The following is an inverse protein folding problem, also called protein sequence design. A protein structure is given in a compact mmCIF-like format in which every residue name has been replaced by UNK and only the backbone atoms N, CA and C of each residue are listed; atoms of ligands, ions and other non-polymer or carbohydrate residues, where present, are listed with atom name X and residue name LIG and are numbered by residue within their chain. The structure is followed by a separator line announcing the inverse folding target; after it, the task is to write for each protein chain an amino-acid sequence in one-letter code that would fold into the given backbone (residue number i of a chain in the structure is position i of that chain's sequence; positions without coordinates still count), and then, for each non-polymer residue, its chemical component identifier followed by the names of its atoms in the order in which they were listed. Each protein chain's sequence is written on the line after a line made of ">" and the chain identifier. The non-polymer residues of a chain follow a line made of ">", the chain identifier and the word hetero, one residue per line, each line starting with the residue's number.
data_IF_699474960740
#
_entry.id   IF_699474960740
#
_cell.length_a   1.000
_cell.length_b   1.000
_cell.length_c   1.000
_cell.angle_alpha   90.00
_cell.angle_beta   90.00
_cell.angle_gamma   90.00
#
_symmetry.space_group_name_H-M   'P 1'
#
loop_
_entity.id
_entity.type
_entity.pdbx_description
1 polymer ?
#
# COMPACT_ATOMS: atom_id res chain seq x y z
N UNK A 1 -21.73 51.23 -26.04
CA UNK A 1 -22.39 50.26 -24.95
C UNK A 1 -22.01 48.92 -25.53
N UNK A 2 -22.76 48.25 -26.34
CA UNK A 2 -22.73 47.00 -26.54
C UNK A 2 -21.35 46.34 -27.01
N UNK A 3 -20.49 46.84 -27.54
CA UNK A 3 -19.54 46.41 -28.24
C UNK A 3 -18.67 46.05 -27.24
N UNK A 4 -18.61 46.81 -25.87
CA UNK A 4 -17.32 46.83 -24.77
C UNK A 4 -18.18 46.02 -24.03
N UNK A 5 -18.98 45.29 -23.52
CA UNK A 5 -19.78 44.26 -22.90
C UNK A 5 -19.17 42.80 -23.95
N UNK A 6 -19.01 42.82 -24.72
CA UNK A 6 -18.78 41.47 -25.72
C UNK A 6 -17.38 41.26 -25.58
N UNK A 7 -16.82 42.56 -26.02
CA UNK A 7 -14.83 42.49 -25.37
C UNK A 7 -14.44 42.11 -24.04
N UNK A 8 -15.19 42.89 -23.39
CA UNK A 8 -14.76 42.06 -22.27
C UNK A 8 -15.43 40.84 -21.34
N UNK A 9 -16.32 40.30 -21.71
CA UNK A 9 -16.28 38.80 -21.82
C UNK A 9 -15.75 37.85 -22.39
N UNK A 10 -15.43 38.02 -23.33
CA UNK A 10 -14.23 37.39 -24.45
C UNK A 10 -12.75 37.56 -24.12
N UNK A 11 -12.72 38.39 -23.16
CA UNK A 11 -10.93 38.36 -22.45
C UNK A 11 -11.07 38.21 -20.98
N UNK A 12 -12.69 38.47 -20.53
CA UNK A 12 -12.46 37.03 -19.32
C UNK A 12 -12.49 36.16 -19.69
N UNK A 13 -13.20 35.41 -21.03
CA UNK A 13 -12.80 34.03 -20.89
C UNK A 13 -11.25 33.33 -21.57
N UNK A 14 -10.80 34.53 -22.04
CA UNK A 14 -9.51 34.29 -22.69
C UNK A 14 -8.24 34.13 -21.42
N UNK A 15 -8.82 35.03 -20.65
CA UNK A 15 -7.98 35.20 -19.03
C UNK A 15 -7.84 34.02 -18.13
N UNK A 16 -9.66 33.54 -18.20
CA UNK A 16 -10.10 31.85 -17.63
C UNK A 16 -9.38 30.48 -18.15
N UNK A 17 -9.35 30.58 -19.64
CA UNK A 17 -8.84 29.46 -20.37
C UNK A 17 -6.80 29.53 -20.17
N UNK A 18 -6.03 30.86 -19.76
CA UNK A 18 -4.83 30.72 -19.79
C UNK A 18 -4.88 30.66 -18.07
N UNK A 19 -5.19 30.28 -17.35
CA UNK A 19 -5.44 30.22 -16.44
C UNK A 19 -5.69 28.55 -15.70
N UNK A 20 -5.82 28.28 -16.28
CA UNK A 20 -6.26 26.45 -16.48
C UNK A 20 -4.95 26.22 -17.34
N UNK A 21 -4.33 26.89 -17.98
CA UNK A 21 -3.03 26.03 -18.89
C UNK A 21 -2.19 25.32 -17.88
N UNK A 22 -1.66 25.95 -16.64
CA UNK A 22 -0.63 25.27 -15.99
C UNK A 22 -1.52 23.97 -15.31
N UNK A 23 -3.16 23.98 -15.58
CA UNK A 23 -3.43 22.85 -14.98
C UNK A 23 -4.15 22.06 -16.31
N UNK A 24 -3.05 21.23 -16.74
CA UNK A 24 -3.24 20.53 -18.17
C UNK A 24 -4.46 19.68 -17.94
N UNK A 25 -5.51 19.76 -18.87
CA UNK A 25 -6.55 19.50 -18.63
C UNK A 25 -6.33 17.65 -18.63
N UNK A 26 -5.07 17.26 -19.20
CA UNK A 26 -4.17 15.97 -18.94
C UNK A 26 -4.23 15.58 -17.61
N UNK A 27 -3.78 16.16 -16.67
CA UNK A 27 -3.87 16.07 -15.39
C UNK A 27 -5.29 15.46 -14.56
N UNK A 28 -6.17 16.15 -14.60
CA UNK A 28 -7.68 16.50 -14.47
C UNK A 28 -8.14 15.07 -14.85
N UNK A 29 -7.75 14.36 -15.69
CA UNK A 29 -8.30 13.52 -16.28
C UNK A 29 -7.37 12.38 -16.74
N UNK A 30 -6.37 11.91 -16.24
CA UNK A 30 -5.43 11.06 -15.85
C UNK A 30 -5.23 10.05 -14.52
N UNK A 31 -5.12 8.86 -14.52
CA UNK A 31 -5.60 8.33 -13.22
C UNK A 31 -3.83 7.99 -12.07
N UNK A 32 -4.04 8.07 -10.74
CA UNK A 32 -2.76 8.44 -10.37
C UNK A 32 -1.66 7.25 -10.39
N UNK A 33 -1.54 6.65 -10.97
CA UNK A 33 -0.24 5.36 -11.35
C UNK A 33 0.22 6.49 -12.68
N UNK A 34 -0.38 7.25 -13.92
CA UNK A 34 0.03 7.94 -14.57
C UNK A 34 0.44 9.23 -14.39
N UNK A 35 -0.08 9.66 -13.57
CA UNK A 35 0.33 11.02 -12.71
C UNK A 35 2.11 11.23 -12.44
N UNK A 36 2.03 9.87 -11.06
CA UNK A 36 3.45 9.31 -10.63
C UNK A 36 4.21 8.51 -11.09
N UNK A 37 4.12 8.11 -12.89
CA UNK A 37 5.02 6.89 -13.18
C UNK A 37 6.08 7.65 -13.11
N UNK A 38 6.74 8.87 -13.11
CA UNK A 38 7.84 9.63 -13.16
C UNK A 38 8.90 9.30 -11.49
N UNK A 39 7.89 9.53 -10.58
CA UNK A 39 8.67 8.94 -9.54
C UNK A 39 8.59 7.39 -9.36
N UNK A 40 7.40 7.05 -9.78
CA UNK A 40 7.69 5.19 -9.32
C UNK A 40 8.85 5.21 -10.17
N UNK A 41 9.02 5.06 -11.44
CA UNK A 41 10.32 5.01 -12.06
C UNK A 41 11.69 5.35 -11.74
N UNK A 42 11.83 6.44 -11.23
CA UNK A 42 12.90 6.67 -10.42
C UNK A 42 13.26 6.23 -9.01
N UNK A 43 11.90 5.83 -8.31
CA UNK A 43 12.33 4.84 -6.89
C UNK A 43 12.31 3.24 -7.54
N UNK A 44 11.87 3.05 -8.23
CA UNK A 44 12.45 2.01 -9.16
C UNK A 44 13.87 1.55 -9.54
N UNK A 45 14.30 2.67 -10.32
CA UNK A 45 16.10 2.82 -10.62
C UNK A 45 16.86 2.73 -9.26
N UNK A 46 16.02 3.30 -8.18
CA UNK A 46 17.00 3.40 -6.97
C UNK A 46 17.51 5.52 -7.02
N UNK A 47 16.80 5.94 -7.74
CA UNK A 47 17.07 7.66 -8.30
C UNK A 47 16.14 8.32 -7.19
N UNK A 48 16.66 7.95 -5.42
CA UNK A 48 15.91 8.46 -4.82
C UNK A 48 16.10 10.45 -4.34
N UNK A 49 17.33 10.58 -4.69
CA UNK A 49 16.97 12.37 -4.84
C UNK A 49 15.94 12.77 -6.40
N UNK A 50 15.75 12.33 -7.69
CA UNK A 50 15.29 12.34 -8.44
C UNK A 50 13.87 12.06 -7.92
N UNK A 51 13.77 11.19 -7.33
CA UNK A 51 12.21 10.85 -6.62
C UNK A 51 11.42 12.05 -5.76
N UNK A 52 12.32 12.44 -5.00
CA UNK A 52 12.49 13.36 -3.99
C UNK A 52 11.64 14.95 -4.97
N UNK A 53 12.51 14.85 -5.79
CA UNK A 53 12.21 16.34 -7.07
C UNK A 53 11.31 16.26 -7.88
N UNK A 54 10.54 15.29 -7.86
CA UNK A 54 9.72 14.65 -9.02
C UNK A 54 8.40 14.87 -8.34
N UNK A 55 8.45 14.51 -6.79
CA UNK A 55 7.34 14.48 -5.98
C UNK A 55 6.49 15.78 -5.52
N UNK A 56 5.39 15.47 -6.18
CA UNK A 56 4.56 16.39 -5.93
C UNK A 56 3.38 16.25 -4.90
N UNK A 57 3.13 17.46 -3.51
CA UNK A 57 2.43 17.10 -2.52
C UNK A 57 0.91 17.27 -3.27
N UNK A 58 0.39 17.74 -3.96
CA UNK A 58 -0.75 17.53 -4.88
C UNK A 58 -1.11 16.43 -4.99
N UNK A 59 -0.10 15.39 -5.96
CA UNK A 59 -1.16 14.68 -6.27
C UNK A 59 -0.68 13.33 -4.94
N UNK A 60 -1.90 12.46 -5.32
CA UNK A 60 -2.12 11.94 -4.08
C UNK A 60 -3.00 12.69 -2.90
N UNK A 61 -2.93 13.76 -2.81
CA UNK A 61 -3.52 14.43 -1.23
C UNK A 61 -3.03 14.02 0.11
N UNK A 62 -3.75 14.18 1.13
CA UNK A 62 -2.91 14.59 2.38
C UNK A 62 -2.21 13.36 2.92
N UNK A 63 -3.14 12.34 2.74
CA UNK A 63 -2.62 10.60 2.88
C UNK A 63 -1.81 10.18 1.75
N UNK A 64 -2.21 9.86 0.97
CA UNK A 64 -1.19 9.13 -0.40
C UNK A 64 -0.14 10.07 -0.78
N UNK A 65 0.20 11.10 -0.72
CA UNK A 65 0.93 12.12 -0.83
C UNK A 65 2.24 11.90 0.12
N UNK A 66 2.17 12.12 1.45
CA UNK A 66 2.99 11.96 2.84
C UNK A 66 3.28 10.67 2.71
N UNK A 67 2.92 9.73 2.48
CA UNK A 67 2.51 8.33 2.22
C UNK A 67 3.74 7.75 1.42
N UNK A 68 3.93 8.64 0.02
CA UNK A 68 5.29 8.41 -0.62
C UNK A 68 5.89 9.42 -0.05
N UNK A 69 5.89 10.40 0.13
CA UNK A 69 6.66 11.62 0.76
C UNK A 69 7.93 10.84 1.87
N UNK A 70 6.88 10.24 2.62
CA UNK A 70 7.59 9.64 3.82
C UNK A 70 8.79 8.55 3.39
N UNK A 71 8.33 7.70 2.50
CA UNK A 71 9.00 6.49 2.08
C UNK A 71 10.25 6.97 1.49
N UNK A 72 9.84 7.59 0.33
CA UNK A 72 10.98 8.60 -1.01
C UNK A 72 12.03 8.68 0.08
N UNK A 73 11.80 9.46 1.28
CA UNK A 73 12.78 10.45 1.86
C UNK A 73 13.67 8.99 3.61
N UNK A 74 12.96 8.38 3.33
CA UNK A 74 13.70 7.14 4.24
C UNK A 74 14.67 6.66 3.50
N UNK A 75 14.14 6.09 2.42
CA UNK A 75 14.86 5.71 1.11
C UNK A 75 16.15 6.76 0.98
N UNK A 76 15.57 8.03 0.98
CA UNK A 76 16.87 8.53 0.60
C UNK A 76 17.81 9.75 1.70
N UNK A 77 17.55 8.43 2.42
CA UNK A 77 18.43 8.78 3.95
C UNK A 77 17.73 10.10 5.14
N UNK A 78 16.77 10.74 4.81
CA UNK A 78 16.43 11.77 5.33
C UNK A 78 15.40 11.58 6.31
N UNK A 79 15.78 10.87 7.43
CA UNK A 79 14.63 10.11 8.42
C UNK A 79 13.49 11.51 9.34
N UNK A 80 14.11 12.91 9.21
CA UNK A 80 13.64 13.89 10.01
C UNK A 80 12.43 14.26 9.11
N UNK A 81 12.34 14.00 7.41
CA UNK A 81 11.22 14.68 6.76
C UNK A 81 10.37 13.24 6.20
N UNK A 82 10.93 11.92 6.40
CA UNK A 82 10.37 10.68 6.47
C UNK A 82 9.58 10.59 8.06
N UNK A 83 9.52 11.17 8.83
CA UNK A 83 8.98 10.69 10.15
C UNK A 83 7.94 11.74 10.15
N UNK A 84 8.26 13.53 9.71
CA UNK A 84 7.11 14.10 9.45
C UNK A 84 6.17 14.38 8.71
N UNK A 85 6.51 13.32 7.42
CA UNK A 85 5.22 13.03 6.08
C UNK A 85 4.69 12.14 6.31
N UNK A 86 5.12 10.98 7.44
CA UNK A 86 3.88 9.56 7.28
C UNK A 86 3.48 9.80 9.45
N UNK A 87 4.03 11.16 9.68
CA UNK A 87 2.93 10.97 10.88
C UNK A 87 1.90 12.50 10.48
N UNK A 88 2.02 13.03 9.52
CA UNK A 88 0.56 14.16 8.89
C UNK A 88 0.10 13.06 8.25
N UNK A 89 0.17 11.54 7.52
CA UNK A 89 -0.79 10.83 7.05
C UNK A 89 -1.18 10.13 7.55
N UNK A 90 -0.68 9.98 9.12
CA UNK A 90 -1.12 9.20 10.35
C UNK A 90 -2.30 10.06 10.63
N UNK A 91 -2.45 11.53 11.04
CA UNK A 91 -3.35 12.61 11.39
C UNK A 91 -4.67 12.33 10.34
N UNK A 92 -4.38 12.38 9.35
CA UNK A 92 -5.12 12.89 8.19
C UNK A 92 -6.02 11.53 7.84
N UNK A 93 -5.46 9.91 8.34
CA UNK A 93 -6.29 8.81 8.11
C UNK A 93 -6.72 8.65 9.45
N UNK A 94 -6.45 9.08 10.53
CA UNK A 94 -7.31 9.61 12.00
C UNK A 94 -8.42 10.44 11.97
N UNK A 95 -8.31 11.60 11.17
CA UNK A 95 -9.26 12.30 10.90
C UNK A 95 -10.58 11.88 9.98
N UNK A 96 -9.91 11.42 8.53
CA UNK A 96 -11.08 10.95 8.01
C UNK A 96 -11.51 8.73 8.47
N UNK A 97 -11.20 8.18 9.47
CA UNK A 97 -11.52 6.97 10.12
C UNK A 97 -12.86 8.21 11.48
N UNK A 98 -12.44 8.95 11.78
CA UNK A 98 -13.49 9.65 13.14
C UNK A 98 -14.23 10.12 12.40
N UNK A 99 -14.29 10.69 11.25
CA UNK A 99 -15.26 11.41 10.37
C UNK A 99 -16.63 10.11 9.92
N UNK A 100 -15.92 8.84 9.07
CA UNK A 100 -16.82 7.85 8.80
C UNK A 100 -17.51 7.18 10.27
N UNK A 101 -16.98 7.24 11.65
CA UNK A 101 -17.34 7.06 12.67
C UNK A 101 -18.78 7.56 12.94
N UNK A 102 -18.66 8.89 12.95
CA UNK A 102 -19.54 9.91 13.60
C UNK A 102 -20.70 10.08 12.79
N UNK A 103 -20.54 9.74 10.76
CA UNK A 103 -21.14 9.95 10.24
C UNK A 103 -21.99 8.80 10.25
N UNK A 104 -23.13 8.39 10.73
CA UNK A 104 -24.40 7.75 10.69
C UNK A 104 -25.01 7.67 9.63
N UNK A 105 -24.56 8.95 8.75
CA UNK A 105 -25.85 9.56 8.14
C UNK A 105 -25.32 9.91 6.59
N UNK A 106 -24.26 10.19 5.89
CA UNK A 106 -23.98 10.44 4.76
C UNK A 106 -24.20 8.92 3.77
N UNK A 107 -25.09 8.03 3.46
CA UNK A 107 -25.20 7.34 2.94
C UNK A 107 -26.40 8.15 1.35
N UNK A 108 -26.07 9.47 1.68
CA UNK A 108 -26.66 10.20 0.59
C UNK A 108 -25.94 10.06 -0.89
N UNK A 109 -25.85 8.65 -1.25
CA UNK A 109 -25.70 8.41 -3.06
C UNK A 109 -26.37 9.36 -3.87
N UNK A 110 -26.17 10.62 -3.86
CA UNK A 110 -27.24 11.18 -4.78
C UNK A 110 -26.84 10.80 -6.49
N UNK A 111 -27.62 11.09 -7.61
CA UNK A 111 -27.17 10.84 -8.69
C UNK A 111 -26.05 11.71 -9.34
N UNK A 112 -26.06 13.13 -8.56
CA UNK A 112 -25.30 13.52 -9.00
C UNK A 112 -23.67 13.36 -8.55
N UNK A 113 -23.34 12.99 -7.05
CA UNK A 113 -22.20 12.47 -6.71
C UNK A 113 -21.80 11.18 -7.41
N UNK A 114 -22.62 10.10 -7.84
CA UNK A 114 -22.10 9.02 -8.43
C UNK A 114 -22.08 8.99 -9.84
N UNK A 115 -22.00 10.64 -10.44
CA UNK A 115 -21.84 10.79 -11.76
C UNK A 115 -20.47 11.20 -11.80
N UNK A 116 -19.90 11.56 -10.92
CA UNK A 116 -18.52 12.14 -10.67
C UNK A 116 -17.47 11.03 -10.88
N UNK A 117 -15.89 11.34 -11.31
CA UNK A 117 -15.00 10.16 -11.47
C UNK A 117 -14.43 10.00 -9.79
N UNK A 118 -14.29 8.84 -9.57
CA UNK A 118 -13.87 8.11 -8.53
C UNK A 118 -12.39 8.71 -7.90
N UNK A 119 -11.50 9.30 -8.72
CA UNK A 119 -10.55 9.85 -8.32
C UNK A 119 -10.57 11.26 -7.60
N UNK A 120 -12.04 12.03 -7.63
CA UNK A 120 -12.67 12.98 -6.76
C UNK A 120 -12.84 12.75 -5.95
N UNK A 121 -12.62 11.50 -5.02
CA UNK A 121 -13.37 11.46 -3.97
C UNK A 121 -11.66 10.97 -2.81
N UNK A 122 -12.04 11.31 -1.85
CA UNK A 122 -11.00 10.89 -0.69
C UNK A 122 -10.50 9.55 -0.82
N UNK A 123 -8.78 9.87 -1.04
CA UNK A 123 -8.47 8.13 -1.01
C UNK A 123 -8.35 7.44 0.33
N UNK A 124 -8.98 5.95 0.49
CA UNK A 124 -8.68 5.02 1.48
C UNK A 124 -7.97 4.33 1.37
N UNK A 125 -6.80 4.64 2.37
CA UNK A 125 -5.61 3.41 2.20
C UNK A 125 -6.17 1.91 2.62
N UNK A 126 -5.12 1.21 2.14
CA UNK A 126 -5.55 -0.33 2.05
C UNK A 126 -4.88 -0.69 3.76
N UNK A 127 -5.51 -1.82 3.62
CA UNK A 127 -5.21 -2.70 4.98
C UNK A 127 -4.10 -2.65 5.37
N UNK A 128 -3.34 -2.88 4.61
CA UNK A 128 -1.86 -3.48 4.44
C UNK A 128 -0.91 -2.18 4.24
N UNK A 129 -1.31 -1.51 3.57
CA UNK A 129 -0.44 -0.18 3.55
C UNK A 129 -0.51 0.39 4.80
N UNK A 130 -1.76 0.75 5.51
CA UNK A 130 -1.73 1.09 7.39
C UNK A 130 -1.04 0.45 7.57
N UNK A 131 -0.79 -0.79 7.73
CA UNK A 131 0.49 -1.64 8.55
C UNK A 131 1.98 -1.24 8.19
N UNK A 132 2.05 -1.08 6.52
CA UNK A 132 3.83 -0.24 6.04
C UNK A 132 3.74 0.96 7.02
N UNK A 133 2.63 1.84 7.15
CA UNK A 133 2.33 3.17 7.53
C UNK A 133 3.16 3.28 9.28
N UNK A 134 2.75 2.47 9.86
CA UNK A 134 3.36 1.98 11.44
C UNK A 134 4.84 1.66 11.22
N UNK A 135 5.16 0.30 10.43
CA UNK A 135 6.36 -0.32 10.46
C UNK A 135 6.99 0.90 10.15
N UNK A 136 6.89 1.51 8.91
CA UNK A 136 7.96 3.05 8.85
C UNK A 136 8.31 4.05 9.81
N UNK A 137 6.82 4.24 10.31
CA UNK A 137 6.93 5.26 11.76
C UNK A 137 7.87 4.30 12.90
N UNK A 138 7.56 3.25 13.06
CA UNK A 138 8.47 2.40 13.64
C UNK A 138 9.83 2.55 13.24
N UNK A 139 10.28 2.12 12.19
CA UNK A 139 11.51 2.33 11.57
C UNK A 139 12.38 3.67 11.82
N UNK A 140 11.32 4.23 11.72
CA UNK A 140 11.56 5.80 11.91
C UNK A 140 12.16 6.34 13.43
N UNK A 141 11.46 5.73 14.46
CA UNK A 141 11.87 5.61 15.44
C UNK A 141 13.23 5.22 16.24
N UNK A 142 13.08 3.62 15.56
CA UNK A 142 14.44 2.59 15.28
C UNK A 142 15.65 3.36 14.93
N UNK A 143 15.48 4.24 14.24
CA UNK A 143 16.70 4.97 13.29
C UNK A 143 17.01 5.70 14.36
N UNK A 144 16.11 6.89 15.22
CA UNK A 144 16.54 7.47 16.47
C UNK A 144 16.98 6.61 18.07
N UNK A 145 17.00 5.46 17.69
CA UNK A 145 16.92 4.43 19.08
C UNK A 145 16.12 4.81 20.20
N UNK A 146 15.00 4.81 19.88
CA UNK A 146 13.44 5.17 20.17
C UNK A 146 12.89 3.75 20.42
N UNK A 147 13.09 2.89 20.88
CA UNK A 147 12.37 1.66 21.20
C UNK A 147 11.18 1.56 21.34
N UNK A 148 10.76 2.39 22.48
CA UNK A 148 9.55 2.93 23.08
C UNK A 148 8.25 3.26 22.12
N UNK A 149 8.97 4.26 21.24
CA UNK A 149 8.28 4.88 20.15
C UNK A 149 8.18 3.59 18.95
N UNK A 150 9.27 3.18 18.88
CA UNK A 150 8.93 2.04 17.73
C UNK A 150 7.74 1.39 18.42
N UNK A 151 7.72 0.77 19.28
CA UNK A 151 6.27 -0.26 19.94
C UNK A 151 5.18 0.30 20.51
N UNK A 152 5.19 1.43 20.39
CA UNK A 152 3.66 2.25 20.43
C UNK A 152 2.97 1.97 18.50
N UNK A 153 3.94 2.14 17.72
CA UNK A 153 3.54 2.33 16.67
C UNK A 153 3.44 0.36 15.99
N UNK A 154 4.11 -0.12 16.58
CA UNK A 154 3.47 -1.72 16.63
C UNK A 154 2.06 -1.76 17.23
N UNK A 155 1.84 -1.73 18.14
CA UNK A 155 0.61 -1.88 18.67
C UNK A 155 -0.70 -1.30 17.91
N UNK A 156 0.00 0.36 17.22
CA UNK A 156 -1.31 0.86 16.72
C UNK A 156 -1.66 0.18 15.05
N UNK A 157 -0.28 -0.49 14.50
CA UNK A 157 -0.63 -1.20 12.99
C UNK A 157 -1.62 -2.15 13.48
N UNK A 158 -1.94 -2.84 14.24
CA UNK A 158 -2.89 -4.05 14.43
C UNK A 158 -4.47 -2.76 14.77
N UNK A 159 -4.25 -1.75 15.25
CA UNK A 159 -5.87 -0.99 15.62
C UNK A 159 -6.24 -0.81 14.30
N UNK A 160 -5.93 0.30 13.36
CA UNK A 160 -5.81 0.81 12.42
C UNK A 160 -6.26 0.09 11.51
N UNK A 161 -5.36 -1.50 11.02
CA UNK A 161 -5.78 -2.19 9.96
C UNK A 161 -7.09 -2.94 10.65
N UNK A 162 -7.38 -3.18 11.65
CA UNK A 162 -8.77 -3.82 12.16
C UNK A 162 -10.00 -2.55 11.55
N UNK A 163 -9.63 -1.47 12.02
CA UNK A 163 -10.49 -0.13 11.91
C UNK A 163 -10.81 -0.07 10.45
N UNK A 164 -9.55 -0.27 9.66
CA UNK A 164 -10.05 -0.22 8.78
C UNK A 164 -11.02 -1.52 8.06
N UNK A 165 -10.38 -2.93 7.83
CA UNK A 165 -11.18 -3.61 7.49
C UNK A 165 -12.69 -3.77 8.34
N UNK A 166 -13.07 -3.13 8.99
CA UNK A 166 -14.64 -2.61 9.78
C UNK A 166 -15.40 -2.14 8.35
N UNK A 167 -14.15 -0.99 8.22
CA UNK A 167 -15.18 0.29 7.42
C UNK A 167 -15.33 0.04 6.04
N UNK A 168 -14.08 -0.83 5.31
CA UNK A 168 -14.57 -1.89 3.57
C UNK A 168 -15.53 -2.99 4.32
N UNK A 169 -15.99 -3.78 5.19
CA UNK A 169 -17.14 -4.52 5.47
C UNK A 169 -18.35 -3.30 5.38
N UNK A 170 -18.68 -2.19 5.85
CA UNK A 170 -19.68 -1.52 6.21
C UNK A 170 -19.68 -0.86 4.59
N UNK A 171 -19.18 -0.82 3.63
CA UNK A 171 -19.07 -0.04 2.50
C UNK A 171 -19.38 -1.06 1.71
N UNK A 172 -19.12 -2.32 1.23
CA UNK A 172 -20.04 -3.12 0.66
C UNK A 172 -21.51 -3.42 1.03
N UNK A 173 -21.50 -3.38 2.30
CA UNK A 173 -23.03 -3.99 2.66
C UNK A 173 -23.69 -2.28 2.33
N UNK A 174 -23.54 -0.91 2.49
CA UNK A 174 -23.79 -0.16 2.19
C UNK A 174 -24.12 0.07 0.45
N UNK A 175 -22.89 -0.22 -0.04
CA UNK A 175 -22.87 -0.81 -2.05
C UNK A 175 -24.21 -1.42 -2.29
N UNK A 176 -24.14 -2.52 -1.86
CA UNK A 176 -25.58 -3.92 -1.75
C UNK A 176 -26.67 -3.46 -1.92
N UNK A 177 -26.65 -2.45 -0.51
CA UNK A 177 -27.96 -2.13 -0.23
C UNK A 177 -28.77 -1.06 -0.91
N UNK A 178 -27.61 -0.27 -1.65
CA UNK A 178 -27.90 1.00 -3.00
C UNK A 178 -28.30 0.38 -4.02
N UNK A 179 -27.12 -0.53 -4.48
CA UNK A 179 -27.72 -1.55 -5.75
C UNK A 179 -28.95 -2.17 -5.72
N UNK A 180 -29.50 -2.84 -4.63
CA UNK A 180 -31.01 -3.27 -4.41
C UNK A 180 -32.26 -2.41 -4.28
N UNK A 181 -31.86 -0.81 -3.62
CA UNK A 181 -32.77 0.02 -4.07
C UNK A 181 -33.33 0.62 -5.49
N UNK A 182 -32.02 0.15 -6.14
CA UNK A 182 -32.71 0.90 -7.53
C UNK A 182 -32.56 -0.61 -8.71
N UNK A 183 -33.23 -1.75 -7.52
CA UNK A 183 -33.91 -2.90 -8.52
C UNK A 183 -32.61 -3.54 -9.64
N UNK A 184 -31.49 -3.48 -9.46
CA UNK A 184 -30.44 -4.25 -9.87
C UNK A 184 -29.97 -5.20 -8.89
N UNK A 185 -29.59 -6.28 -9.67
CA UNK A 185 -28.85 -7.22 -8.89
C UNK A 185 -27.24 -6.82 -9.06
N UNK A 186 -26.34 -7.04 -9.00
CA UNK A 186 -24.41 -7.73 -9.48
C UNK A 186 -24.40 -9.01 -10.18
N UNK A 187 -24.16 -8.92 -11.99
CA UNK A 187 -24.26 -10.10 -12.19
C UNK A 187 -22.44 -10.17 -12.17
N UNK A 188 -21.41 -10.26 -11.36
CA UNK A 188 -19.72 -10.36 -11.10
C UNK A 188 -19.03 -11.44 -12.44
N UNK A 189 -20.31 -12.23 -12.77
CA UNK A 189 -19.37 -13.48 -13.74
C UNK A 189 -19.25 -12.82 -14.78
N UNK A 190 -20.56 -11.92 -15.09
CA UNK A 190 -20.51 -11.50 -16.55
C UNK A 190 -19.25 -10.56 -16.86
N UNK A 191 -19.02 -9.40 -15.58
CA UNK A 191 -18.49 -8.37 -15.50
C UNK A 191 -16.83 -8.90 -15.69
N UNK A 192 -16.34 -10.17 -14.23
CA UNK A 192 -15.09 -10.54 -14.35
C UNK A 192 -14.26 -11.64 -15.33
N UNK A 193 -15.77 -11.93 -16.21
CA UNK A 193 -15.30 -13.01 -17.72
C UNK A 193 -14.04 -12.48 -18.19
N UNK A 194 -14.14 -10.87 -18.41
CA UNK A 194 -12.97 -10.26 -19.42
C UNK A 194 -12.08 -9.78 -18.28
N UNK A 195 -11.87 -9.72 -17.17
CA UNK A 195 -11.20 -8.95 -16.16
C UNK A 195 -10.09 -9.87 -16.08
N UNK A 196 -8.55 -9.00 -16.14
CA UNK A 196 -7.45 -9.56 -15.64
C UNK A 196 -7.48 -10.47 -14.04
N UNK A 197 -6.79 -11.41 -14.72
CA UNK A 197 -6.63 -12.00 -12.84
C UNK A 197 -7.61 -13.17 -12.38
N UNK A 198 -9.13 -12.97 -13.09
CA UNK A 198 -10.43 -13.55 -12.63
C UNK A 198 -10.08 -14.92 -12.32
N UNK A 199 -10.47 -15.01 -11.10
CA UNK A 199 -10.70 -16.53 -10.75
C UNK A 199 -9.13 -17.17 -9.80
N UNK A 200 -8.57 -16.26 -9.62
CA UNK A 200 -7.39 -16.43 -8.54
C UNK A 200 -8.24 -16.48 -7.05
N UNK A 201 -8.52 -17.44 -6.59
CA UNK A 201 -8.90 -17.13 -4.69
C UNK A 201 -6.99 -17.17 -4.48
N UNK A 202 -6.73 -15.76 -3.93
CA UNK A 202 -5.66 -15.45 -3.04
C UNK A 202 -6.19 -15.79 -1.50
N UNK A 203 -4.79 -16.84 -1.50
CA UNK A 203 -5.21 -16.99 0.05
C UNK A 203 -5.15 -15.62 1.24
N UNK A 204 -5.52 -15.64 2.47
CA UNK A 204 -5.55 -14.32 2.99
C UNK A 204 -3.60 -13.94 3.15
N UNK A 205 -3.20 -13.02 2.22
CA UNK A 205 -1.88 -12.36 2.68
C UNK A 205 -1.51 -11.36 3.39
N UNK A 206 -1.07 -12.08 4.88
CA UNK A 206 -0.62 -11.11 6.04
C UNK A 206 0.63 -10.55 6.17
N UNK A 207 1.03 -9.55 6.73
CA UNK A 207 2.71 -8.96 6.80
C UNK A 207 3.54 -10.04 7.89
N UNK A 208 3.97 -10.51 7.08
CA UNK A 208 4.76 -11.55 8.18
C UNK A 208 6.28 -10.64 8.76
N UNK A 209 6.68 -9.52 7.92
CA UNK A 209 7.22 -8.78 8.10
C UNK A 209 6.83 -7.88 9.43
N UNK A 210 5.69 -7.50 9.54
CA UNK A 210 5.37 -6.16 10.49
C UNK A 210 5.27 -7.08 11.58
N UNK A 211 4.69 -8.31 11.63
CA UNK A 211 5.07 -9.53 12.94
C UNK A 211 6.11 -9.96 13.82
N UNK A 212 7.16 -10.26 12.51
CA UNK A 212 8.29 -10.50 12.69
C UNK A 212 9.53 -9.45 13.59
N UNK A 213 9.14 -8.20 12.76
CA UNK A 213 9.99 -7.12 13.60
C UNK A 213 9.10 -6.79 14.83
N UNK A 214 7.86 -6.68 15.22
CA UNK A 214 7.23 -5.96 16.18
C UNK A 214 7.98 -7.68 17.04
N UNK A 215 8.01 -8.90 17.07
CA UNK A 215 8.37 -9.88 17.82
C UNK A 215 10.05 -9.57 18.48
N UNK A 216 10.67 -8.98 17.49
CA UNK A 216 11.76 -8.46 18.27
C UNK A 216 12.41 -7.59 18.40
N UNK A 217 11.26 -6.38 18.64
CA UNK A 217 11.19 -5.44 19.14
C UNK A 217 10.65 -5.55 20.53
N UNK A 218 9.85 -6.45 20.62
CA UNK A 218 9.30 -6.75 22.26
C UNK A 218 10.39 -7.81 22.86
N UNK A 219 11.16 -8.42 21.95
CA UNK A 219 12.23 -9.57 22.68
C UNK A 219 12.90 -8.36 23.04
N UNK A 220 14.01 -7.18 22.16
CA UNK A 220 14.53 -6.29 22.41
C UNK A 220 14.16 -5.46 24.11
N UNK A 221 13.19 -5.15 24.17
CA UNK A 221 12.26 -4.59 25.36
C UNK A 221 12.17 -5.60 26.66
N UNK A 222 12.58 -6.81 26.38
CA UNK A 222 12.87 -7.81 27.42
C UNK A 222 11.22 -8.17 27.60
N UNK A 223 10.46 -8.27 26.90
CA UNK A 223 9.13 -8.71 27.26
C UNK A 223 9.40 -9.45 26.20
N UNK A 224 9.30 -10.85 26.47
CA UNK A 224 9.20 -12.20 25.79
C UNK A 224 7.52 -12.83 25.82
N UNK A 225 6.59 -12.16 26.86
CA UNK A 225 5.46 -12.66 26.33
C UNK A 225 4.80 -12.36 24.60
N UNK A 226 5.15 -10.90 24.89
CA UNK A 226 4.83 -10.19 23.97
C UNK A 226 5.30 -10.39 22.44
N UNK A 227 7.08 -10.79 23.11
CA UNK A 227 7.79 -11.47 21.46
C UNK A 227 6.93 -12.51 20.82
N UNK A 228 6.36 -13.64 21.89
CA UNK A 228 6.20 -14.74 21.61
C UNK A 228 4.81 -14.49 21.37
N UNK A 229 3.95 -13.54 21.47
CA UNK A 229 2.61 -13.45 20.46
C UNK A 229 3.08 -13.24 19.16
N UNK A 230 3.39 -12.47 19.05
CA UNK A 230 3.92 -11.79 17.65
C UNK A 230 5.20 -12.53 16.67
N UNK A 231 5.89 -13.40 17.46
CA UNK A 231 6.76 -14.49 16.57
C UNK A 231 5.57 -15.84 16.63
N UNK A 232 4.42 -16.27 17.20
CA UNK A 232 3.38 -16.99 16.67
C UNK A 232 2.43 -16.25 15.70
N UNK A 233 2.46 -15.28 15.49
CA UNK A 233 1.23 -14.44 14.11
C UNK A 233 1.97 -14.51 12.89
N UNK A 234 3.33 -14.05 13.30
CA UNK A 234 4.28 -14.30 11.95
C UNK A 234 4.72 -15.94 11.23
N UNK A 235 4.73 -16.73 12.67
CA UNK A 235 4.93 -18.25 12.48
C UNK A 235 3.46 -19.03 11.62
N UNK A 236 2.62 -18.09 11.91
CA UNK A 236 1.28 -18.99 11.31
C UNK A 236 0.86 -18.34 10.25
N UNK A 237 1.72 -17.07 9.77
CA UNK A 237 1.66 -16.60 8.71
C UNK A 237 3.25 -16.92 7.57
N UNK A 238 3.90 -16.77 7.96
CA UNK A 238 5.41 -17.56 7.07
C UNK A 238 6.05 -18.92 8.03
N UNK A 239 4.99 -19.97 7.80
CA UNK A 239 5.70 -21.36 8.70
C UNK A 239 6.73 -22.27 8.29
N UNK A 240 7.20 -21.75 7.07
CA UNK A 240 8.21 -22.23 6.41
C UNK A 240 9.70 -21.46 6.83
N UNK A 241 9.34 -20.32 7.07
CA UNK A 241 10.62 -18.75 7.25
C UNK A 241 11.55 -19.59 8.77
N UNK A 242 12.68 -19.69 8.29
CA UNK A 242 13.67 -20.29 9.20
C UNK A 242 13.84 -19.22 10.50
N UNK A 243 13.77 -18.07 10.26
CA UNK A 243 14.28 -16.91 11.13
C UNK A 243 13.00 -16.85 11.95
N UNK A 244 12.21 -16.80 11.56
CA UNK A 244 10.55 -16.71 12.39
C UNK A 244 10.21 -17.78 13.19
N UNK A 245 10.56 -19.00 12.53
CA UNK A 245 10.69 -20.01 13.52
C UNK A 245 11.72 -20.63 14.30
N UNK A 246 12.83 -20.13 14.38
CA UNK A 246 14.07 -20.00 15.12
C UNK A 246 13.81 -18.97 16.22
N UNK A 247 12.94 -18.04 16.42
CA UNK A 247 12.82 -17.03 17.07
C UNK A 247 11.24 -17.50 18.33
N UNK A 248 10.21 -17.94 17.55
CA UNK A 248 9.36 -18.32 18.09
C UNK A 248 9.59 -19.73 19.11
N UNK A 249 10.74 -20.45 18.41
CA UNK A 249 11.51 -21.73 19.15
C UNK A 249 11.82 -21.36 20.81
N UNK A 250 12.57 -20.18 20.34
CA UNK A 250 13.78 -19.23 21.25
C UNK A 250 12.83 -18.88 22.56
N UNK A 251 11.62 -18.24 22.08
CA UNK A 251 10.91 -17.44 22.71
C UNK A 251 10.12 -18.26 23.83
N UNK A 252 9.30 -19.43 22.94
CA UNK A 252 9.00 -20.44 23.92
C UNK A 252 9.63 -21.42 24.99
N UNK A 253 11.03 -21.58 24.55
CA UNK A 253 11.77 -22.07 25.59
C UNK A 253 12.25 -21.46 26.53
N UNK A 254 12.59 -19.89 26.26
CA UNK A 254 12.84 -19.02 27.53
C UNK A 254 11.60 -18.77 28.22
N UNK A 255 10.28 -18.64 27.59
CA UNK A 255 9.04 -18.59 28.72
C UNK A 255 8.74 -20.27 29.50
N UNK A 256 9.55 -21.37 29.25
CA UNK A 256 9.03 -22.02 29.99
C UNK A 256 8.04 -23.04 29.55
N UNK A 257 7.52 -22.24 28.15
CA UNK A 257 6.25 -23.02 27.45
C UNK A 257 6.17 -24.46 26.82
N UNK A 258 6.34 -25.80 27.89
CA UNK A 258 6.65 -27.09 28.14
C UNK A 258 5.75 -27.30 26.55
N UNK A 259 4.49 -27.39 26.61
CA UNK A 259 3.45 -28.07 26.03
C UNK A 259 4.09 -27.81 24.26
N UNK A 260 3.82 -26.10 24.20
CA UNK A 260 3.90 -25.30 23.06
C UNK A 260 4.99 -25.88 22.25
N UNK A 261 6.09 -25.33 23.22
CA UNK A 261 7.75 -25.99 22.72
C UNK A 261 7.54 -27.39 22.36
N UNK A 262 6.57 -28.27 23.24
CA UNK A 262 7.56 -29.68 22.48
C UNK A 262 6.11 -29.63 21.40
N UNK A 263 5.55 -29.49 20.53
CA UNK A 263 4.52 -29.19 19.88
C UNK A 263 5.59 -28.51 18.47
N UNK A 264 5.99 -27.50 18.50
CA UNK A 264 6.66 -26.77 18.25
C UNK A 264 8.14 -26.94 17.71
N UNK A 265 8.96 -28.09 18.86
CA UNK A 265 10.25 -29.26 18.50
C UNK A 265 9.66 -29.87 17.43
N UNK A 266 8.78 -30.66 17.78
CA UNK A 266 8.38 -31.90 16.76
C UNK A 266 8.09 -31.84 15.66
N UNK A 267 8.05 -30.66 15.01
CA UNK A 267 7.37 -30.14 13.64
C UNK A 267 8.59 -29.56 12.88
N UNK A 268 9.40 -28.34 14.12
CA UNK A 268 9.60 -27.23 13.50
C UNK A 268 11.88 -28.16 13.73
N UNK A 269 11.95 -29.56 14.90
CA UNK A 269 13.15 -29.57 15.36
C UNK A 269 13.24 -28.69 16.82
N UNK A 270 14.84 -29.09 17.20
CA UNK A 270 14.95 -28.46 18.32
C UNK A 270 15.42 -27.02 18.43
N UNK A 271 14.41 -26.60 19.72
CA UNK A 271 14.89 -25.24 19.54
C UNK A 271 16.11 -24.57 20.26
N UNK A 272 16.98 -23.49 19.90
CA UNK A 272 18.36 -22.84 19.70
C UNK A 272 18.44 -23.08 21.34
N UNK A 273 20.19 -23.23 21.10
CA UNK A 273 20.52 -23.21 22.59
C UNK A 273 20.94 -21.95 23.46
N UNK A 274 20.48 -20.57 22.40
CA UNK A 274 20.62 -19.24 22.99
C UNK A 274 22.76 -19.17 22.35
N UNK A 275 23.01 -17.73 22.52
CA UNK A 275 24.05 -17.18 22.08
C UNK A 275 24.87 -17.15 23.65
N UNK A 276 26.32 -17.63 23.02
CA UNK A 276 27.35 -17.89 24.24
C UNK A 276 28.29 -16.70 24.26
N UNK A 277 29.31 -16.61 25.40
CA UNK A 277 30.01 -15.37 24.99
C UNK A 277 30.88 -15.46 24.05
N UNK A 278 31.16 -15.94 23.24
CA UNK A 278 31.66 -15.85 21.96
C UNK A 278 30.87 -15.58 20.86
N UNK A 279 29.47 -15.53 20.89
CA UNK A 279 28.51 -15.78 20.20
C UNK A 279 27.94 -13.72 19.92
N UNK A 280 27.79 -13.44 18.52
CA UNK A 280 26.66 -12.73 18.87
C UNK A 280 25.85 -13.24 17.20
N UNK A 281 24.89 -12.12 17.33
CA UNK A 281 23.77 -12.64 16.42
C UNK A 281 23.78 -11.83 15.37
N UNK A 282 23.26 -11.65 13.67
CA UNK A 282 23.06 -10.73 12.87
C UNK A 282 21.39 -11.46 12.49
N UNK A 283 20.47 -10.63 12.53
CA UNK A 283 19.74 -10.50 11.57
C UNK A 283 19.56 -9.51 10.52
N UNK A 284 19.48 -9.57 9.00
CA UNK A 284 18.89 -8.78 8.04
C UNK A 284 17.91 -9.21 7.52
N UNK A 285 16.96 -7.71 7.63
CA UNK A 285 15.72 -7.79 7.10
C UNK A 285 16.12 -6.65 5.89
N UNK A 286 15.69 -7.67 4.02
CA UNK A 286 16.10 -7.42 3.52
C UNK A 286 15.19 -7.15 2.31
N UNK A 287 14.68 -5.56 2.31
CA UNK A 287 13.35 -5.09 1.38
C UNK A 287 13.46 -4.91 -0.39
N UNK A 288 13.14 -5.54 -1.16
CA UNK A 288 13.58 -5.51 -2.10
C UNK A 288 12.54 -5.34 -3.25
N UNK A 289 12.62 -4.67 -4.46
CA UNK A 289 11.91 -3.56 -5.13
C UNK A 289 11.38 -2.97 -4.87
N UNK A 290 10.01 -2.80 -5.84
CA UNK A 290 8.80 -1.90 -5.43
C UNK A 290 7.64 -2.68 -5.95
N UNK A 291 6.65 -2.09 -5.15
CA UNK A 291 5.28 -2.81 -5.19
C UNK A 291 4.84 -2.55 -6.98
N UNK A 292 4.18 -3.46 -7.52
CA UNK A 292 3.43 -2.71 -8.91
C UNK A 292 2.62 -1.74 -8.50
N UNK A 293 2.69 -1.21 -9.68
CA UNK A 293 1.43 0.10 -9.62
C UNK A 293 0.35 -0.09 -10.72
N UNK A 294 -1.28 -0.15 -9.43
CA UNK A 294 -2.05 -0.51 -10.65
C UNK A 294 -2.10 0.27 -12.22
N UNK A 295 -2.82 -0.59 -12.98
CA UNK A 295 -2.94 -0.33 -14.50
C UNK A 295 -4.78 0.31 -14.54
N UNK A 296 -4.95 0.92 -15.44
CA UNK A 296 -6.64 1.00 -16.01
C UNK A 296 -7.05 0.15 -16.69
N UNK A 297 -7.52 -0.86 -16.65
CA UNK A 297 -8.76 -1.55 -17.67
C UNK A 297 -9.72 -1.03 -18.04
N UNK A 298 -10.27 -0.90 -19.43
CA UNK A 298 -11.35 -0.60 -19.20
C UNK A 298 -12.50 -0.98 -20.61
N UNK A 299 -13.24 -1.35 -20.48
CA UNK A 299 -14.82 -2.16 -20.94
C UNK A 299 -15.75 -0.84 -21.59
N UNK A 300 -15.99 -1.10 -22.75
CA UNK A 300 -17.10 -0.53 -23.44
C UNK A 300 -18.39 -1.33 -23.68
N UNK A 301 -19.39 -0.71 -22.83
CA UNK A 301 -20.27 -1.71 -22.84
C UNK A 301 -21.58 -0.77 -23.76
N UNK A 302 -21.90 -1.04 -25.13
CA UNK A 302 -23.42 -0.83 -25.54
C UNK A 302 -24.37 -0.79 -24.97
N UNK A 303 -25.50 0.14 -25.00
CA UNK A 303 -26.46 -0.10 -23.94
C UNK A 303 -27.66 0.46 -24.93
N UNK A 304 -28.41 -0.35 -26.46
CA UNK A 304 -29.48 0.07 -26.85
C UNK A 304 -30.70 0.37 -26.08
N UNK A 305 -31.55 1.34 -26.85
CA UNK A 305 -33.02 1.53 -26.47
C UNK A 305 -34.03 1.16 -27.58
N UNK A 306 -34.88 1.34 -27.22
CA UNK A 306 -36.30 0.58 -27.68
C UNK A 306 -36.34 1.70 -28.81
N UNK A 307 -35.82 2.82 -29.47
CA UNK A 307 -35.86 3.09 -30.34
C UNK A 307 -34.67 3.83 -31.58
N UNK A 308 -33.41 2.91 -30.96
CA UNK A 308 -32.14 2.91 -32.35
C UNK A 308 -30.96 3.77 -31.58
N UNK A 309 -31.71 4.67 -30.93
CA UNK A 309 -30.50 5.75 -30.21
C UNK A 309 -29.59 5.07 -28.69
N UNK A 310 -28.86 4.50 -29.36
CA UNK A 310 -28.11 3.45 -28.49
C UNK A 310 -27.08 4.75 -28.09
N UNK A 311 -26.36 4.42 -26.13
CA UNK A 311 -25.45 4.78 -26.23
C UNK A 311 -24.37 3.87 -25.54
N UNK A 312 -22.92 4.48 -25.46
CA UNK A 312 -21.90 3.14 -25.19
C UNK A 312 -20.91 4.14 -23.71
N UNK A 313 -21.95 3.06 -22.64
CA UNK A 313 -21.47 3.22 -21.55
C UNK A 313 -19.70 2.79 -21.55
N UNK A 314 -19.18 3.01 -20.47
CA UNK A 314 -17.28 2.84 -20.09
C UNK A 314 -17.58 2.32 -18.71
N UNK A 315 -16.96 1.12 -18.54
CA UNK A 315 -16.41 0.31 -16.94
C UNK A 315 -15.22 0.74 -17.31
N UNK A 316 -14.51 1.30 -16.15
CA UNK A 316 -12.95 1.62 -15.58
C UNK A 316 -12.90 0.71 -14.31
N UNK A 317 -11.82 -0.32 -14.28
CA UNK A 317 -11.20 -1.25 -13.28
C UNK A 317 -10.12 -1.33 -13.21
N UNK A 318 -9.17 -0.74 -11.81
CA UNK A 318 -7.85 -1.10 -11.36
C UNK A 318 -7.68 -2.24 -11.72
N UNK A 319 -6.29 -3.14 -12.33
CA UNK A 319 -5.57 -3.71 -12.04
C UNK A 319 -4.31 -3.88 -11.86
N UNK A 320 -3.69 -5.04 -11.27
CA UNK A 320 -2.14 -5.37 -10.72
C UNK A 320 -1.74 -5.94 -12.08
N UNK A 321 -0.21 -5.14 -13.31
CA UNK A 321 -0.03 -6.04 -14.23
C UNK A 321 1.42 -6.84 -13.72
N UNK A 322 0.89 -8.47 -14.14
CA UNK A 322 2.08 -9.28 -13.59
C UNK A 322 3.56 -8.71 -14.56
N UNK A 323 4.56 -8.21 -13.80
CA UNK A 323 5.72 -7.74 -14.54
C UNK A 323 6.80 -9.26 -13.85
N UNK A 324 6.80 -9.96 -13.14
CA UNK A 324 7.42 -10.62 -12.91
C UNK A 324 8.25 -10.26 -11.62
N UNK A 325 9.01 -10.64 -10.81
CA UNK A 325 9.78 -10.54 -9.51
C UNK A 325 11.12 -9.86 -10.14
N UNK A 326 11.75 -8.62 -9.72
CA UNK A 326 12.79 -8.45 -9.95
C UNK A 326 13.74 -9.08 -8.98
N UNK A 327 15.06 -9.37 -9.69
CA UNK A 327 16.30 -10.03 -8.99
C UNK A 327 17.14 -9.32 -8.40
N UNK A 328 17.69 -9.75 -7.16
CA UNK A 328 18.84 -9.06 -6.81
C UNK A 328 20.13 -9.73 -6.52
N UNK A 329 21.26 -9.30 -6.18
CA UNK A 329 22.13 -10.23 -5.50
C UNK A 329 21.92 -10.66 -4.77
N UNK A 330 22.33 -11.82 -3.77
CA UNK A 330 22.59 -12.86 -2.84
C UNK A 330 23.24 -11.71 -1.95
N UNK A 331 22.41 -11.56 -0.30
CA UNK A 331 23.03 -11.08 0.51
C UNK A 331 24.45 -11.44 1.20
N UNK A 332 25.72 -11.38 1.44
CA UNK A 332 27.12 -12.14 1.20
C UNK A 332 27.48 -11.60 2.75
N UNK A 333 27.69 -12.01 3.93
CA UNK A 333 27.91 -11.69 5.57
C UNK A 333 29.55 -12.55 5.16
N UNK A 334 30.42 -11.80 5.43
CA UNK A 334 31.90 -12.13 5.75
C UNK A 334 32.41 -12.97 4.18
N UNK A 335 32.07 -12.85 3.72
CA UNK A 335 32.67 -13.72 2.37
C UNK A 335 31.30 -14.94 1.87
N UNK A 336 30.40 -15.17 3.20
CA UNK A 336 29.60 -16.14 2.89
C UNK A 336 27.89 -15.47 2.38
N UNK A 337 27.68 -16.24 1.44
CA UNK A 337 26.04 -15.98 0.90
C UNK A 337 25.27 -16.44 2.50
N UNK A 338 24.13 -15.32 2.65
CA UNK A 338 23.17 -15.84 3.75
C UNK A 338 21.94 -16.24 3.02
N UNK A 339 21.69 -17.65 3.53
CA UNK A 339 20.46 -17.99 3.29
C UNK A 339 19.37 -17.18 3.59
N UNK A 340 18.41 -16.86 2.60
CA UNK A 340 17.26 -15.81 2.93
C UNK A 340 15.86 -16.71 2.53
N UNK A 341 14.90 -16.10 3.64
CA UNK A 341 13.43 -16.74 3.59
C UNK A 341 12.38 -15.66 3.32
N UNK A 342 11.69 -15.76 2.37
CA UNK A 342 11.05 -14.70 2.08
C UNK A 342 9.92 -14.63 3.12
N UNK A 343 9.97 -13.22 4.06
CA UNK A 343 8.69 -12.97 4.60
C UNK A 343 7.65 -12.13 4.80
N UNK A 344 7.75 -11.23 3.59
CA UNK A 344 6.21 -10.99 3.20
C UNK A 344 6.55 -10.36 1.34
N UNK A 345 5.34 -11.17 0.58
CA UNK A 345 5.04 -10.72 -0.70
C UNK A 345 4.25 -9.43 -0.64
N UNK A 346 4.41 -8.19 -0.66
CA UNK A 346 3.48 -6.99 -0.80
C UNK A 346 2.74 -6.96 -2.00
N UNK A 347 3.40 -7.38 -3.09
CA UNK A 347 2.53 -7.37 -4.58
C UNK A 347 1.28 -8.59 -4.32
N UNK A 348 1.54 -9.77 -3.54
CA UNK A 348 0.40 -10.48 -3.48
C UNK A 348 -0.62 -10.07 -2.21
N UNK A 349 -0.06 -9.36 -1.06
CA UNK A 349 -1.01 -8.32 -0.21
C UNK A 349 -1.61 -7.25 -1.39
N UNK A 350 -0.95 -6.73 -2.17
CA UNK A 350 -1.87 -5.49 -2.94
C UNK A 350 -2.48 -6.33 -3.89
N UNK A 351 -2.53 -7.46 -4.47
CA UNK A 351 -3.35 -8.04 -4.82
C UNK A 351 -4.32 -8.51 -4.28
N UNK A 352 -4.30 -9.30 -2.79
CA UNK A 352 -5.30 -9.82 -2.43
C UNK A 352 -6.12 -8.33 -1.97
N UNK A 353 -5.83 -7.24 -1.28
CA UNK A 353 -6.70 -6.38 -1.18
C UNK A 353 -7.83 -5.63 -2.26
N UNK A 354 -6.89 -5.81 -3.75
CA UNK A 354 -7.71 -5.42 -4.66
C UNK A 354 -9.04 -6.63 -4.71
N UNK A 355 -8.34 -7.62 -4.81
CA UNK A 355 -9.57 -8.86 -4.86
C UNK A 355 -10.94 -8.76 -4.27
N UNK A 356 -10.61 -8.47 -2.83
CA UNK A 356 -11.45 -8.07 -1.73
C UNK A 356 -12.25 -7.03 -1.72
N UNK A 357 -12.01 -5.62 -2.58
CA UNK A 357 -12.37 -4.63 -2.87
C UNK A 357 -13.11 -4.56 -4.15
N UNK A 358 -12.80 -5.47 -5.16
CA UNK A 358 -13.52 -5.33 -6.60
C UNK A 358 -15.20 -5.41 -6.78
N UNK A 359 -15.06 -6.43 -5.30
CA UNK A 359 -16.94 -6.71 -5.48
C UNK A 359 -17.79 -4.92 -5.07
N UNK A 360 -16.59 -4.60 -4.30
CA UNK A 360 -17.82 -3.29 -3.75
C UNK A 360 -17.20 -2.17 -5.31
N UNK A 361 -15.83 -2.43 -5.75
CA UNK A 361 -15.52 -1.15 -7.09
C UNK A 361 -16.92 -1.62 -7.83
N UNK A 362 -17.16 -2.97 -8.73
CA UNK A 362 -17.60 -3.31 -9.58
C UNK A 362 -19.42 -2.63 -9.18
N UNK A 363 -19.93 -3.06 -7.88
CA UNK A 363 -21.59 -2.00 -7.58
C UNK A 363 -21.37 -0.61 -8.16
N UNK A 364 -20.38 -0.23 -7.46
CA UNK A 364 -20.27 1.46 -7.94
C UNK A 364 -20.33 1.56 -8.77
N UNK A 365 -18.92 1.00 -9.74
CA UNK A 365 -19.74 1.11 -11.12
C UNK A 365 -21.04 0.75 -12.12
N UNK A 366 -21.34 0.07 -11.75
CA UNK A 366 -22.90 -0.15 -11.76
C UNK A 366 -23.73 0.76 -11.20
N UNK A 367 -23.77 1.04 -10.11
CA UNK A 367 -24.58 2.70 -10.03
C UNK A 367 -24.16 3.49 -10.60
N UNK A 368 -23.06 4.02 -10.64
CA UNK A 368 -22.40 4.89 -11.53
C UNK A 368 -23.24 5.06 -13.30
N UNK A 369 -22.86 4.17 -14.20
CA UNK A 369 -23.66 3.63 -15.18
C UNK A 369 -24.94 4.36 -14.75
N UNK A 370 -26.01 3.29 -14.13
CA UNK A 370 -27.19 4.05 -13.69
C UNK A 370 -27.57 5.42 -13.87
N UNK A 371 -26.54 5.35 -12.85
CA UNK A 371 -27.12 7.20 -12.41
C UNK A 371 -26.68 8.06 -14.09
N UNK A 372 -25.55 7.37 -14.93
CA UNK A 372 -25.25 8.65 -16.49
C UNK A 372 -26.66 8.28 -16.84
N UNK A 373 -26.96 6.71 -17.00
CA UNK A 373 -27.93 6.89 -17.82
C UNK A 373 -29.41 7.83 -17.06
N UNK A 374 -29.75 7.98 -16.00
CA UNK A 374 -30.87 8.64 -15.82
C UNK A 374 -30.55 10.13 -16.46
N UNK A 375 -29.56 10.49 -16.13
CA UNK A 375 -28.96 12.22 -16.13
C UNK A 375 -29.01 12.12 -17.80
N UNK A 376 -28.78 11.43 -18.81
CA UNK A 376 -29.02 11.13 -19.89
C UNK A 376 -30.45 11.00 -20.49
N UNK A 377 -31.23 10.07 -20.07
CA UNK A 377 -32.24 10.60 -20.32
C UNK A 377 -32.72 11.60 -20.15
N UNK A 378 -33.08 12.28 -18.50
CA UNK A 378 -34.13 13.40 -18.67
C UNK A 378 -33.03 14.60 -19.48
N UNK A 379 -32.14 14.48 -20.10
CA UNK A 379 -31.66 15.45 -20.95
C UNK A 379 -31.90 15.51 -22.08
N UNK A 380 -32.15 14.08 -22.38
CA UNK A 380 -32.46 14.24 -23.84
C UNK A 380 -34.46 14.37 -24.48
N UNK A 381 -34.92 14.11 -23.27
CA UNK A 381 -36.01 14.95 -22.70
C UNK A 381 -36.39 16.57 -23.54
N UNK A 382 -34.93 17.27 -23.55
CA UNK A 382 -34.80 18.32 -23.76
C UNK A 382 -34.60 18.87 -25.36
N UNK A 383 -34.78 17.83 -25.82
CA UNK A 383 -34.55 17.73 -27.72
C UNK A 383 -33.33 18.81 -28.01
N UNK A 384 -32.09 18.35 -27.48
CA UNK A 384 -30.88 18.93 -28.36
C UNK A 384 -29.91 17.92 -28.76
N UNK A 385 -29.96 18.04 -30.09
CA UNK A 385 -28.79 16.66 -30.57
C UNK A 385 -26.88 17.21 -29.86
N UNK A 386 -26.96 18.57 -30.15
CA UNK A 386 -25.91 18.62 -29.20
C UNK A 386 -25.48 18.49 -28.17
N UNK A 387 -26.83 18.07 -27.25
CA UNK A 387 -26.60 17.51 -25.73
C UNK A 387 -25.81 15.57 -25.63
N UNK A 388 -25.55 15.66 -26.59
CA UNK A 388 -25.58 13.76 -27.09
C UNK A 388 -24.10 13.56 -27.44
N UNK A 389 -23.32 14.31 -27.85
CA UNK A 389 -22.56 14.69 -28.40
C UNK A 389 -21.44 15.24 -27.07
N UNK A 390 -22.14 16.40 -26.93
CA UNK A 390 -21.30 16.55 -25.28
C UNK A 390 -21.39 15.50 -23.90
N UNK A 391 -22.72 14.75 -23.86
CA UNK A 391 -22.90 13.72 -22.82
C UNK A 391 -21.79 12.83 -23.52
N UNK A 392 -21.45 12.61 -24.56
CA UNK A 392 -20.22 11.49 -24.55
C UNK A 392 -18.86 11.64 -24.34
N UNK A 393 -18.66 13.03 -24.27
CA UNK A 393 -17.44 13.49 -24.55
C UNK A 393 -17.27 13.32 -22.66
N UNK A 394 -18.04 14.38 -22.72
CA UNK A 394 -18.32 14.30 -20.35
C UNK A 394 -17.77 12.10 -20.10
N UNK A 395 -18.70 11.78 -20.38
CA UNK A 395 -18.79 9.93 -20.16
C UNK A 395 -17.37 9.43 -20.52
N UNK A 396 -16.54 10.01 -21.29
CA UNK A 396 -15.00 9.44 -22.23
C UNK A 396 -14.27 10.07 -20.71
N UNK A 397 -14.39 11.71 -20.66
CA UNK A 397 -13.54 12.20 -19.59
C UNK A 397 -13.72 11.64 -18.18
N UNK A 398 -14.81 10.88 -17.55
CA UNK A 398 -15.19 10.90 -16.12
C UNK A 398 -15.17 9.17 -15.84
N UNK A 399 -14.74 8.35 -16.89
CA UNK A 399 -14.30 7.17 -16.85
C UNK A 399 -12.94 6.47 -16.78
N UNK A 400 -11.94 7.22 -15.05
CA UNK A 400 -11.12 6.75 -15.07
C UNK A 400 -11.28 5.71 -13.75
N UNK A 401 -10.57 4.89 -13.89
CA UNK A 401 -10.28 3.82 -12.88
C UNK A 401 -9.19 4.37 -11.78
N UNK A 402 -9.63 4.28 -10.26
CA UNK A 402 -9.22 4.71 -9.29
C UNK A 402 -7.72 3.70 -8.97
N UNK A 403 -6.40 4.44 -9.36
CA UNK A 403 -5.59 3.43 -9.52
C UNK A 403 -4.21 3.93 -8.54
N UNK A 404 -5.18 4.72 -7.59
CA UNK A 404 -4.55 5.08 -6.41
C UNK A 404 -4.17 3.78 -5.30
N UNK A 405 -2.98 4.02 -5.10
CA UNK A 405 -1.97 3.43 -3.75
C UNK A 405 -0.37 3.65 -3.49
N UNK A 406 0.04 3.27 -2.34
CA UNK A 406 1.44 3.38 -2.14
C UNK A 406 2.35 2.56 -2.74
N UNK A 407 2.64 3.65 -3.89
CA UNK A 407 4.10 2.76 -5.10
C UNK A 407 5.21 2.55 -4.27
N UNK A 408 5.40 3.22 -3.23
CA UNK A 408 7.16 3.12 -2.96
C UNK A 408 6.91 2.08 -1.94
N UNK A 409 6.38 1.06 -1.62
CA UNK A 409 6.65 0.11 -0.60
C UNK A 409 7.68 -0.81 -1.52
N UNK A 410 8.20 -1.76 -0.86
CA UNK A 410 8.72 -2.75 -1.14
C UNK A 410 7.72 -4.13 -2.29
N UNK A 411 8.59 -4.48 -3.18
CA UNK A 411 7.97 -5.75 -3.49
C UNK A 411 7.35 -6.95 -2.89
N UNK A 412 8.77 -7.20 -2.23
CA UNK A 412 9.03 -8.68 -1.39
C UNK A 412 9.97 -7.57 -0.03
N UNK A 413 9.94 -8.77 0.87
CA UNK A 413 10.78 -8.24 1.85
C UNK A 413 11.10 -10.01 2.24
N UNK A 414 12.59 -10.16 2.06
CA UNK A 414 13.44 -11.51 3.11
C UNK A 414 13.74 -10.85 4.40
N UNK A 415 14.46 -12.07 4.55
CA UNK A 415 14.97 -12.56 5.81
C UNK A 415 16.15 -13.68 5.70
N UNK A 416 16.99 -13.01 6.60
CA UNK A 416 18.43 -13.80 6.96
C UNK A 416 19.06 -13.82 8.52
N UNK A 417 19.59 -14.83 8.81
CA UNK A 417 20.14 -14.63 10.36
C UNK A 417 21.28 -15.62 10.09
N UNK A 418 22.40 -14.89 10.88
CA UNK A 418 23.71 -15.82 11.45
C UNK A 418 24.53 -15.62 12.70
N UNK A 419 24.99 -16.67 13.41
CA UNK A 419 25.68 -16.27 14.33
C UNK A 419 26.75 -16.24 14.04
N UNK A 420 27.48 -15.06 14.54
CA UNK A 420 28.79 -14.80 14.14
C UNK A 420 29.87 -14.48 15.14
N UNK A 421 30.71 -14.47 15.28
CA UNK A 421 32.34 -14.23 16.28
C UNK A 421 32.07 -12.31 16.73
N UNK A 422 31.98 -11.88 17.80
CA UNK A 422 31.87 -10.70 17.49
C UNK A 422 32.93 -9.85 17.53
N UNK A 423 32.55 -8.36 17.15
CA UNK A 423 33.41 -7.73 16.48
C UNK A 423 33.23 -7.71 15.02
N UNK A 424 34.13 -6.46 14.31
CA UNK A 424 33.33 -5.93 13.10
C UNK A 424 32.94 -7.41 11.75
N UNK A 425 31.81 -7.13 10.91
CA UNK A 425 31.38 -7.60 10.29
C UNK A 425 31.33 -6.67 9.09
N UNK A 426 30.97 -7.50 7.90
CA UNK A 426 31.29 -7.08 6.32
C UNK A 426 29.91 -7.62 5.64
N UNK A 427 28.84 -6.95 5.38
CA UNK A 427 27.77 -7.22 4.25
C UNK A 427 27.94 -6.77 2.97
N UNK A 428 28.21 -7.47 2.25
CA UNK A 428 28.05 -6.86 0.66
C UNK A 428 26.56 -7.13 0.71
N UNK A 429 26.03 -6.13 -0.65
CA UNK A 429 24.94 -6.19 -0.72
C UNK A 429 24.89 -6.49 -2.75
N UNK A 430 25.81 -6.61 -3.22
CA UNK A 430 26.31 -5.90 -4.78
C UNK A 430 27.08 -5.16 -4.92
N UNK A 431 26.34 -4.25 -5.31
CA UNK A 431 27.21 -2.72 -5.43
C UNK A 431 27.93 -2.02 -4.20
N UNK A 432 27.19 -2.25 -3.32
CA UNK A 432 27.93 -1.90 -2.02
C UNK A 432 28.48 -2.71 -0.84
N UNK A 433 29.48 -2.45 -0.02
CA UNK A 433 30.02 -3.36 0.97
C UNK A 433 29.53 -2.67 2.29
N UNK A 434 28.98 -2.98 3.41
CA UNK A 434 28.38 -1.80 4.75
C UNK A 434 29.38 -2.78 6.08
N UNK A 435 29.92 -2.19 6.82
CA UNK A 435 30.39 -2.80 8.51
C UNK A 435 30.05 -2.10 8.88
N UNK A 436 29.69 -3.23 10.18
CA UNK A 436 28.91 -2.51 11.26
C UNK A 436 29.44 -3.75 12.25
N UNK A 437 29.47 -3.12 13.55
CA UNK A 437 29.67 -3.88 15.04
C UNK A 437 28.91 -4.74 15.42
N UNK A 438 29.18 -6.09 16.01
CA UNK A 438 28.16 -7.29 16.41
C UNK A 438 28.82 -7.54 18.01
N UNK A 439 27.91 -6.84 19.16
CA UNK A 439 28.57 -7.52 20.29
C UNK A 439 28.37 -8.59 20.58
N UNK A 440 28.90 -9.48 21.53
CA UNK A 440 28.84 -10.69 22.46
C UNK A 440 27.43 -10.80 22.77
N UNK A 441 26.96 -12.12 22.85
CA UNK A 441 25.51 -12.20 23.30
C UNK A 441 24.64 -11.21 22.94
N UNK A 442 24.69 -10.11 21.62
CA UNK A 442 23.85 -9.56 20.83
C UNK A 442 23.16 -10.02 20.21
N UNK A 443 21.74 -9.64 19.64
CA UNK A 443 21.28 -9.35 18.67
C UNK A 443 21.61 -7.54 17.69
N UNK A 444 22.04 -8.04 16.56
CA UNK A 444 22.41 -7.27 15.19
C UNK A 444 21.15 -7.20 14.61
N UNK A 445 20.52 -5.99 14.71
CA UNK A 445 19.15 -6.11 13.36
C UNK A 445 20.38 -5.27 11.91
N UNK A 446 20.23 -5.51 10.66
CA UNK A 446 20.45 -5.00 9.79
C UNK A 446 19.31 -4.65 8.69
N UNK A 447 18.68 -3.33 8.85
CA UNK A 447 17.84 -3.24 7.72
C UNK A 447 18.43 -2.79 6.49
N UNK A 448 17.73 -3.20 5.02
CA UNK A 448 18.26 -3.08 3.87
C UNK A 448 17.28 -2.83 3.10
N UNK A 449 17.06 -2.43 2.51
CA UNK A 449 16.00 -1.69 1.51
C UNK A 449 16.88 -2.00 -0.09
N UNK A 450 16.68 -2.19 -1.22
CA UNK A 450 17.43 -2.50 -2.17
C UNK A 450 16.25 -2.00 -3.41
N UNK A 451 16.71 -1.07 -4.45
CA UNK A 451 15.97 -1.10 -5.34
C UNK A 451 16.94 -0.32 -6.79
N UNK A 452 16.81 -0.59 -7.85
CA UNK A 452 17.46 -1.18 -9.14
C UNK A 452 18.94 -1.20 -8.29
N UNK A 453 19.64 -0.62 -8.80
CA UNK A 453 21.79 -1.01 -8.54
C UNK A 453 21.71 -0.28 -6.89
N UNK A 454 20.91 0.64 -6.43
CA UNK A 454 21.41 1.04 -5.36
C UNK A 454 20.37 0.21 -3.88
N UNK A 455 20.97 0.62 -3.00
CA UNK A 455 20.65 0.71 -1.33
C UNK A 455 21.12 0.84 0.07
N UNK A 456 19.73 1.58 0.24
CA UNK A 456 19.81 1.60 1.71
C UNK A 456 19.85 1.27 3.01
N UNK A 457 20.71 1.10 3.83
CA UNK A 457 21.26 0.40 4.65
C UNK A 457 21.76 0.57 5.89
N UNK A 458 20.91 0.63 7.01
CA UNK A 458 21.89 0.48 8.36
C UNK A 458 21.23 -0.46 9.55
N UNK A 459 21.70 -0.12 10.73
CA UNK A 459 21.83 -1.65 11.64
C UNK A 459 21.87 -1.26 13.37
N UNK A 460 21.20 -1.87 13.82
CA UNK A 460 21.03 -1.71 15.12
C UNK A 460 21.29 -2.85 16.23
N UNK A 461 21.57 -2.23 17.10
CA UNK A 461 22.15 -3.36 18.82
C UNK A 461 20.26 -3.43 19.34
N UNK A 462 19.84 -4.35 18.82
CA UNK A 462 18.86 -4.88 19.99
C UNK A 462 18.57 -4.50 21.22
N UNK A 463 19.70 -5.07 21.89
CA UNK A 463 20.08 -5.15 23.67
C UNK A 463 20.32 -3.64 23.83
N UNK A 464 20.71 -2.68 22.87
CA UNK A 464 21.17 -1.22 23.97
C UNK A 464 20.16 -0.32 23.36
N UNK A 465 18.99 -0.42 22.66
CA UNK A 465 18.07 0.57 22.24
C UNK A 465 17.56 0.89 23.50
#
# INVERSE_FOLDING_TARGET
>A
MKLGVKLLGLMSWALMASGCANLSAGNLFSHYSNQNQEVYQAVVAGEYAKAKQLQSSEVGGEILGNFEKGRISFLAEDYPTSLNALESSDRAVRVQQDRATISVSDTATSVGSLAVNDNLQDYHPADYELGFLHLYLGLNYLQKNDLEGALVEVRRANQVQEAARKAREKELKAAEKDLNKQGMSANLGSVLANYPDAGKKLSAVQNGYLFYLSGLLYEASRDLNSAYVDYRRALAVMPDNKQVVESTLYAAKKLGMREDLRMLEKRYGKAPSGLTQSQGRVIVIDEQGVVEAMKGWRIDLPIYGSRDNGAIYSLALPYYQNRGAQRFSDVVLNGQVLPSSTLTDVNAMAQNDLNERLTTIVIRQALRVWAKDRIRKEAAKKGDDVGNILFNVWNTLTEQPDTRSWQTLPAQVKTASKIVKPGTQSLNLGDQTYQFEVPAQQTTLVWVSRQGAHSTVWHKQLGRL
#
